data_IF_539735488385
#
_entry.id   IF_539735488385
#
_cell.length_a   1.000
_cell.length_b   1.000
_cell.length_c   1.000
_cell.angle_alpha   90.00
_cell.angle_beta   90.00
_cell.angle_gamma   90.00
#
_symmetry.space_group_name_H-M   'P 1'
#
loop_
_entity.id
_entity.type
_entity.pdbx_description
1 polymer ?
#
# COMPACT_ATOMS: atom_id res chain seq x y z
N UNK A 1 3.12 3.10 3.14
CA UNK A 1 3.60 3.74 4.49
C UNK A 1 2.33 3.87 5.49
N UNK A 2 2.28 2.64 5.86
CA UNK A 2 1.21 2.42 7.26
C UNK A 2 1.05 2.88 8.58
N UNK A 3 0.32 3.52 9.36
CA UNK A 3 0.64 4.58 10.59
C UNK A 3 0.41 3.72 11.66
N UNK A 4 1.24 3.17 12.87
CA UNK A 4 0.63 3.00 14.12
C UNK A 4 1.22 3.39 14.98
N UNK A 5 0.08 3.33 16.10
CA UNK A 5 1.09 3.92 17.64
C UNK A 5 2.09 3.36 18.29
N UNK A 6 2.66 1.70 17.99
CA UNK A 6 3.75 1.26 17.98
C UNK A 6 3.92 0.83 16.87
N UNK A 7 5.09 1.31 15.86
CA UNK A 7 5.51 0.17 14.42
C UNK A 7 6.09 -0.65 14.89
N UNK A 8 7.06 -0.81 16.33
CA UNK A 8 7.95 -2.93 16.41
C UNK A 8 6.34 -3.74 16.51
N UNK A 9 5.22 -3.22 17.48
CA UNK A 9 4.06 -4.02 17.38
C UNK A 9 3.69 -4.37 16.10
N UNK A 10 3.09 -3.53 15.17
CA UNK A 10 2.91 -3.76 13.81
C UNK A 10 3.50 -4.45 13.27
N UNK A 11 4.87 -4.29 13.00
CA UNK A 11 5.74 -5.36 12.67
C UNK A 11 6.00 -6.50 13.18
N UNK A 12 5.83 -6.65 14.04
CA UNK A 12 5.45 -8.13 14.78
C UNK A 12 4.28 -8.58 14.42
N UNK A 13 2.69 -8.15 14.04
CA UNK A 13 1.46 -8.66 13.57
C UNK A 13 1.64 -8.82 12.37
N UNK A 14 2.36 -7.87 11.83
CA UNK A 14 2.71 -8.39 10.20
C UNK A 14 3.52 -9.44 9.84
N UNK A 15 4.31 -9.57 10.50
CA UNK A 15 5.14 -10.86 10.44
C UNK A 15 4.84 -11.44 10.80
N UNK A 16 3.80 -11.95 12.28
CA UNK A 16 3.14 -13.18 12.69
C UNK A 16 1.84 -13.61 11.17
N UNK A 17 1.06 -12.95 11.09
CA UNK A 17 -0.01 -13.06 10.49
C UNK A 17 0.44 -13.37 8.14
N UNK A 18 1.00 -12.37 7.76
CA UNK A 18 1.84 -12.77 6.48
C UNK A 18 3.12 -13.13 6.56
N UNK A 19 3.96 -13.14 7.02
CA UNK A 19 5.43 -13.72 7.08
C UNK A 19 6.01 -12.41 6.84
N UNK A 20 6.96 -12.61 5.95
CA UNK A 20 7.85 -11.04 5.46
C UNK A 20 9.47 -10.82 6.46
N UNK A 21 10.19 -10.59 6.01
CA UNK A 21 11.42 -10.35 6.91
C UNK A 21 11.53 -8.25 7.53
N UNK A 22 11.50 -8.74 8.68
CA UNK A 22 11.27 -7.57 9.79
C UNK A 22 12.47 -6.87 10.04
N UNK A 23 12.84 -5.58 9.29
CA UNK A 23 13.88 -4.89 9.03
C UNK A 23 13.75 -3.18 9.42
N UNK A 24 14.59 -2.27 9.26
CA UNK A 24 14.97 -1.20 9.17
C UNK A 24 14.57 -0.51 8.08
N UNK A 25 13.38 0.70 8.10
CA UNK A 25 13.90 1.57 6.72
C UNK A 25 14.70 2.40 6.65
N UNK A 26 15.67 2.84 7.39
CA UNK A 26 16.54 3.60 7.11
C UNK A 26 17.96 2.93 7.81
N UNK A 27 18.66 2.82 6.81
CA UNK A 27 19.87 1.86 6.90
C UNK A 27 20.49 3.06 8.28
N UNK A 28 20.85 2.41 9.54
CA UNK A 28 21.80 3.08 10.34
C UNK A 28 22.89 2.80 10.60
N UNK A 29 23.88 2.99 11.47
CA UNK A 29 24.67 2.57 12.07
C UNK A 29 24.66 2.43 13.22
N UNK A 30 23.57 2.92 13.94
CA UNK A 30 23.18 3.40 15.54
C UNK A 30 21.88 1.75 15.27
N UNK A 31 22.37 0.97 15.87
CA UNK A 31 21.34 -0.30 16.59
C UNK A 31 20.21 0.07 17.24
N UNK A 32 19.97 1.41 17.75
CA UNK A 32 18.91 2.12 18.43
C UNK A 32 17.59 1.96 17.93
N UNK A 33 18.13 2.47 16.55
CA UNK A 33 16.67 2.75 15.52
C UNK A 33 15.41 1.21 15.77
N UNK A 34 14.52 1.53 15.87
CA UNK A 34 13.41 0.24 15.92
C UNK A 34 13.45 0.16 14.86
N UNK A 35 12.90 -1.13 14.83
CA UNK A 35 12.51 -2.20 13.69
C UNK A 35 10.91 -1.51 13.46
N UNK A 36 10.87 -1.05 11.98
CA UNK A 36 9.87 0.04 11.52
C UNK A 36 8.96 -0.44 9.91
N UNK A 37 9.96 -1.71 9.66
CA UNK A 37 9.38 -2.30 8.70
C UNK A 37 9.22 -3.80 8.07
N UNK A 38 8.26 -3.96 7.30
CA UNK A 38 7.96 -5.92 6.93
C UNK A 38 8.62 -5.25 5.22
N UNK A 39 9.38 -6.62 4.72
CA UNK A 39 9.67 -6.58 3.04
C UNK A 39 8.69 -8.18 2.72
N UNK A 40 8.28 -7.96 1.96
CA UNK A 40 7.73 -9.14 1.11
C UNK A 40 8.76 -9.10 -0.47
N UNK A 41 9.31 -9.75 -0.80
CA UNK A 41 10.14 -9.57 -1.30
C UNK A 41 10.81 -8.09 -2.06
N UNK A 42 10.22 -7.80 -2.98
CA UNK A 42 11.33 -6.16 -3.32
C UNK A 42 9.95 -5.10 -2.50
N UNK A 43 8.96 -5.32 -2.14
CA UNK A 43 8.02 -4.40 -1.41
C UNK A 43 8.25 -4.28 0.03
N UNK A 44 8.53 -3.12 0.30
CA UNK A 44 8.03 -2.54 1.88
C UNK A 44 7.22 -2.18 2.33
N UNK A 45 6.36 -2.38 3.50
CA UNK A 45 5.45 -1.87 4.47
C UNK A 45 5.99 -1.36 5.27
N UNK A 46 6.28 0.07 5.93
CA UNK A 46 6.60 1.02 6.75
C UNK A 46 6.05 1.51 7.47
N UNK A 47 6.29 1.36 8.47
CA UNK A 47 5.45 2.22 10.16
C UNK A 47 5.77 3.29 10.31
N UNK A 48 4.98 4.00 10.42
CA UNK A 48 5.14 5.56 11.04
C UNK A 48 4.56 5.23 12.47
N UNK A 49 5.75 5.75 14.11
CA UNK A 49 4.80 5.71 15.33
C UNK A 49 4.31 6.82 15.45
N UNK A 50 3.02 6.91 15.15
CA UNK A 50 1.73 7.83 15.00
C UNK A 50 0.61 7.34 15.54
N UNK A 51 -0.59 8.57 16.19
CA UNK A 51 -1.82 7.94 15.97
C UNK A 51 -2.20 8.03 14.74
N UNK A 52 -2.76 6.75 13.92
CA UNK A 52 -3.33 6.70 12.62
C UNK A 52 -4.59 7.47 12.35
N UNK A 53 -5.46 8.74 13.63
CA UNK A 53 -6.32 9.37 13.55
C UNK A 53 -7.54 8.61 12.67
N UNK A 54 -7.71 8.26 11.63
CA UNK A 54 -8.78 7.51 10.95
C UNK A 54 -8.43 6.10 9.87
N UNK A 55 -8.88 5.44 9.67
CA UNK A 55 -8.87 4.11 9.29
C UNK A 55 -8.46 4.07 7.80
N UNK A 56 -7.97 3.45 6.66
CA UNK A 56 -7.68 3.31 5.45
C UNK A 56 -9.22 3.57 4.61
N UNK A 57 -10.38 3.08 4.98
CA UNK A 57 -11.39 2.87 4.42
C UNK A 57 -12.32 4.65 4.45
N UNK A 58 -12.71 4.47 3.02
CA UNK A 58 -13.12 5.98 2.71
C UNK A 58 -12.10 7.34 2.16
N UNK A 59 -10.68 6.39 1.47
CA UNK A 59 -9.76 7.26 1.58
C UNK A 59 -9.82 6.65 -0.01
N UNK A 60 -8.51 7.37 -0.96
CA UNK A 60 -7.84 6.98 -2.49
C UNK A 60 -7.24 5.91 -2.48
N UNK A 61 -6.82 5.00 -1.06
CA UNK A 61 -6.67 3.95 -0.83
C UNK A 61 -6.98 3.44 0.07
N UNK A 62 -7.76 2.51 -0.37
CA UNK A 62 -8.91 1.60 0.34
C UNK A 62 -8.35 0.63 0.98
N UNK A 63 -7.61 -0.24 0.65
CA UNK A 63 -7.01 -1.16 1.07
C UNK A 63 -5.92 -2.06 0.36
N UNK A 64 -5.06 -2.77 0.69
CA UNK A 64 -4.21 -3.58 0.17
C UNK A 64 -4.81 -5.54 -0.13
N UNK A 65 -4.39 -5.70 -0.33
CA UNK A 65 -4.44 -7.62 -0.33
C UNK A 65 -3.17 -8.13 -0.01
N UNK A 66 -3.40 -9.63 0.25
CA UNK A 66 -2.69 -10.34 0.82
C UNK A 66 -3.35 -11.52 0.31
N UNK A 67 -2.48 -12.96 -0.78
CA UNK A 67 -2.94 -13.55 -1.06
C UNK A 67 -2.46 -15.06 -0.40
N UNK A 68 -3.07 -15.80 0.36
CA UNK A 68 -2.96 -16.74 1.24
C UNK A 68 -3.21 -18.09 1.25
N UNK A 69 -2.79 -18.83 1.63
CA UNK A 69 -3.34 -20.50 1.37
C UNK A 69 -5.25 -20.83 1.62
N UNK A 70 -5.14 -20.63 2.97
CA UNK A 70 -6.21 -20.57 3.79
C UNK A 70 -6.97 -19.45 4.73
N UNK A 71 -8.05 -18.74 3.95
CA UNK A 71 -8.49 -17.54 4.18
C UNK A 71 -9.70 -17.30 5.55
N UNK A 72 -10.12 -18.14 5.36
CA UNK A 72 -11.22 -18.42 6.75
C UNK A 72 -10.17 -18.69 8.15
N UNK A 73 -8.96 -19.43 8.21
CA UNK A 73 -8.46 -19.33 9.42
C UNK A 73 -7.28 -18.17 9.57
N UNK A 74 -7.09 -18.03 8.44
CA UNK A 74 -6.02 -16.47 8.64
C UNK A 74 -7.12 -15.11 9.16
N UNK A 75 -8.67 -15.65 9.02
CA UNK A 75 -8.90 -13.92 9.27
C UNK A 75 -9.84 -14.77 11.16
N UNK A 76 -9.71 -16.13 10.97
CA UNK A 76 -10.07 -16.17 12.70
C UNK A 76 -8.61 -16.06 13.50
N UNK A 77 -7.57 -15.93 13.51
CA UNK A 77 -6.19 -15.95 13.73
C UNK A 77 -6.32 -14.14 13.91
N UNK A 78 -6.20 -13.42 13.14
CA UNK A 78 -6.32 -12.07 13.23
C UNK A 78 -7.45 -11.68 13.88
N UNK A 79 -8.59 -12.51 13.85
CA UNK A 79 -10.04 -11.46 15.00
C UNK A 79 -9.28 -11.90 15.99
N UNK A 80 -8.37 -13.07 16.39
CA UNK A 80 -8.12 -13.50 17.65
C UNK A 80 -6.97 -12.76 18.68
N UNK A 81 -6.28 -11.88 17.36
CA UNK A 81 -4.94 -11.16 17.58
C UNK A 81 -5.33 -9.58 17.68
N UNK A 82 -6.68 -9.21 17.75
CA UNK A 82 -7.25 -7.81 17.73
C UNK A 82 -7.42 -6.93 16.38
N UNK A 83 -7.42 -7.70 15.68
CA UNK A 83 -7.93 -7.30 14.25
C UNK A 83 -9.38 -7.74 14.24
N UNK A 84 -10.16 -7.13 13.02
CA UNK A 84 -11.66 -7.18 12.87
C UNK A 84 -12.03 -7.90 11.89
N UNK A 85 -13.34 -8.32 11.63
CA UNK A 85 -13.70 -9.24 10.21
C UNK A 85 -14.69 -7.86 9.81
N UNK A 86 -14.47 -7.80 9.10
CA UNK A 86 -15.47 -6.65 8.07
C UNK A 86 -16.48 -6.99 7.87
N UNK A 87 -16.81 -8.16 7.25
CA UNK A 87 -17.75 -8.37 6.32
C UNK A 87 -17.42 -9.89 6.33
N UNK A 88 -18.68 -10.78 6.12
CA UNK A 88 -18.88 -12.32 5.99
C UNK A 88 -18.32 -12.31 4.23
N UNK A 89 -17.69 -14.00 4.33
CA UNK A 89 -16.70 -14.50 3.73
C UNK A 89 -17.52 -13.98 2.25
N UNK A 90 -16.67 -13.29 1.12
CA UNK A 90 -17.75 -13.06 -0.05
C UNK A 90 -16.86 -14.51 -1.57
N UNK A 91 -17.36 -14.82 -2.12
CA UNK A 91 -16.83 -15.16 -3.37
C UNK A 91 -17.12 -14.17 -4.57
N UNK A 92 -15.17 -14.02 -5.56
CA UNK A 92 -15.12 -13.61 -6.13
C UNK A 92 -14.45 -14.06 -7.17
N UNK A 93 -14.89 -14.06 -8.35
CA UNK A 93 -14.23 -15.06 -9.39
C UNK A 93 -13.56 -16.82 -9.17
N UNK A 94 -14.26 -17.08 -8.57
CA UNK A 94 -14.32 -18.49 -8.00
C UNK A 94 -13.16 -18.68 -6.66
N UNK A 95 -12.77 -17.63 -6.13
CA UNK A 95 -11.75 -17.21 -4.80
C UNK A 95 -12.71 -16.99 -3.67
N UNK A 96 -12.28 -17.32 -2.57
CA UNK A 96 -13.49 -16.58 -1.30
C UNK A 96 -12.19 -15.46 -0.79
N UNK A 97 -12.57 -14.57 -0.41
CA UNK A 97 -12.43 -13.17 -0.47
C UNK A 97 -12.59 -13.16 1.28
N UNK A 98 -11.85 -12.63 2.01
CA UNK A 98 -12.26 -12.37 3.74
C UNK A 98 -11.52 -10.50 3.21
N UNK A 99 -12.12 -10.00 4.15
CA UNK A 99 -11.72 -8.50 4.44
C UNK A 99 -11.75 -8.18 6.66
N UNK A 100 -10.38 -7.82 6.34
CA UNK A 100 -10.10 -7.84 7.98
C UNK A 100 -9.57 -6.18 7.59
N UNK A 101 -9.83 -5.27 9.27
CA UNK A 101 -9.64 -4.39 9.23
C UNK A 101 -8.02 -4.96 10.73
N UNK A 102 -6.57 -4.35 10.28
CA UNK A 102 -5.64 -4.64 11.28
C UNK A 102 -6.38 -3.82 12.80
N UNK A 103 -5.08 -4.32 13.77
CA UNK A 103 -5.26 -2.81 15.09
C UNK A 103 -5.28 -1.72 15.26
N UNK A 104 -5.00 -0.74 13.95
CA UNK A 104 -4.49 0.15 13.51
C UNK A 104 -5.62 0.99 12.81
N UNK A 105 -6.75 0.68 11.98
CA UNK A 105 -7.74 0.64 11.06
C UNK A 105 -7.76 1.01 9.70
N UNK A 106 -6.44 -0.46 8.96
CA UNK A 106 -5.89 -0.70 7.80
C UNK A 106 -7.04 -1.63 7.21
N UNK A 107 -7.67 -1.56 6.30
CA UNK A 107 -8.21 -2.84 5.74
C UNK A 107 -7.24 -3.65 4.82
N UNK A 108 -7.83 -4.48 5.14
CA UNK A 108 -6.70 -5.58 4.49
C UNK A 108 -7.24 -6.87 3.75
N UNK A 109 -7.35 -7.19 2.41
CA UNK A 109 -7.69 -8.11 1.44
C UNK A 109 -7.14 -9.66 1.40
N UNK A 110 -8.03 -10.32 2.16
CA UNK A 110 -7.58 -11.75 1.92
C UNK A 110 -7.81 -12.82 0.67
N UNK A 111 -6.93 -13.17 -0.27
CA UNK A 111 -7.90 -13.93 -1.10
C UNK A 111 -7.11 -14.88 -1.35
N UNK A 112 -7.53 -16.12 -1.98
CA UNK A 112 -6.09 -17.48 -2.70
C UNK A 112 -6.51 -17.57 -3.79
N UNK A 113 -5.16 -16.56 -4.11
CA UNK A 113 -4.48 -16.43 -5.91
C UNK A 113 -3.42 -17.22 -5.60
N UNK A 114 -3.30 -18.57 -6.17
CA UNK A 114 -2.08 -19.46 -5.60
C UNK A 114 -1.12 -18.84 -6.84
N UNK A 115 -1.17 -18.00 -8.09
CA UNK A 115 -0.50 -17.52 -8.86
C UNK A 115 0.52 -16.38 -8.54
N UNK A 116 -0.09 -15.64 -7.51
CA UNK A 116 0.70 -14.49 -7.02
C UNK A 116 0.48 -15.03 -5.49
N UNK A 117 0.98 -15.13 -4.69
CA UNK A 117 1.36 -15.60 -3.28
C UNK A 117 2.00 -14.50 -2.63
N UNK A 118 1.65 -13.83 -1.31
CA UNK A 118 1.90 -12.97 -0.43
C UNK A 118 1.40 -11.36 -0.81
N UNK A 119 2.31 -10.61 -0.73
CA UNK A 119 1.70 -9.50 -0.95
C UNK A 119 1.19 -9.17 -2.44
N UNK A 120 -0.16 -8.98 -2.75
CA UNK A 120 -1.05 -9.35 -3.89
C UNK A 120 -1.88 -7.98 -4.42
N UNK A 121 -1.85 -6.88 -4.31
CA UNK A 121 -2.42 -5.99 -4.53
C UNK A 121 -2.50 -4.31 -4.06
N UNK A 122 -2.34 -3.35 -4.29
CA UNK A 122 -2.83 -2.17 -3.50
C UNK A 122 -4.50 -1.54 -3.84
N UNK A 123 -5.35 -1.56 -3.68
CA UNK A 123 -6.43 -1.22 -4.22
C UNK A 123 -7.02 0.10 -3.89
N UNK A 124 -7.01 1.03 -4.83
CA UNK A 124 -7.62 2.49 -4.54
C UNK A 124 -9.38 2.57 -5.18
N UNK A 125 -9.93 3.90 -4.58
CA UNK A 125 -10.97 4.33 -4.47
C UNK A 125 -11.11 5.26 -5.48
N UNK A 126 -11.52 5.54 -6.80
CA UNK A 126 -11.45 6.30 -7.71
C UNK A 126 -13.41 6.85 -8.19
N UNK A 127 -14.03 8.09 -8.43
CA UNK A 127 -14.79 8.48 -8.84
C UNK A 127 -14.72 8.12 -10.43
N UNK A 128 -13.55 8.08 -11.24
CA UNK A 128 -13.25 7.13 -12.13
C UNK A 128 -12.06 6.93 -12.49
N UNK A 129 -11.92 5.20 -12.22
CA UNK A 129 -11.36 4.30 -12.19
C UNK A 129 -10.31 4.68 -13.18
N UNK A 130 -10.55 4.77 -14.77
CA UNK A 130 -9.96 5.13 -16.36
C UNK A 130 -8.92 6.11 -16.10
N UNK A 131 -9.22 7.26 -15.49
CA UNK A 131 -8.31 8.35 -15.56
C UNK A 131 -7.15 7.99 -14.45
N UNK A 132 -7.85 7.38 -13.46
CA UNK A 132 -6.56 6.96 -11.91
C UNK A 132 -5.86 6.29 -12.76
N UNK A 133 -6.21 4.79 -13.54
CA UNK A 133 -5.29 4.22 -14.31
C UNK A 133 -4.08 4.46 -15.10
N UNK A 134 -4.94 5.45 -16.10
CA UNK A 134 -4.39 6.35 -16.83
C UNK A 134 -3.09 7.07 -15.98
N UNK A 135 -3.35 8.08 -15.11
CA UNK A 135 -2.26 8.89 -14.91
C UNK A 135 -0.98 8.22 -14.14
N UNK A 136 -1.34 6.74 -13.43
CA UNK A 136 -0.60 5.90 -13.08
C UNK A 136 0.03 5.06 -13.57
N UNK A 137 -0.34 4.71 -14.63
CA UNK A 137 0.28 4.49 -16.16
C UNK A 137 1.10 5.33 -16.57
N UNK A 138 1.13 6.84 -16.83
CA UNK A 138 1.69 7.60 -17.73
C UNK A 138 3.18 8.03 -16.77
N UNK A 139 3.14 8.12 -14.94
CA UNK A 139 4.01 8.63 -14.25
C UNK A 139 4.73 7.05 -13.72
N UNK A 140 4.12 5.69 -13.08
CA UNK A 140 4.94 5.23 -12.88
C UNK A 140 4.81 3.95 -13.09
N UNK A 141 4.38 4.08 -14.51
CA UNK A 141 4.48 2.61 -15.56
C UNK A 141 3.38 1.75 -15.13
N UNK A 142 3.75 0.23 -15.19
CA UNK A 142 3.00 -0.79 -15.12
C UNK A 142 2.40 -0.97 -16.37
N UNK A 143 2.05 -2.03 -16.64
CA UNK A 143 1.71 -2.83 -17.79
C UNK A 143 -0.08 -2.58 -17.84
N UNK A 144 -0.94 -1.96 -18.50
CA UNK A 144 -2.08 -2.12 -18.07
C UNK A 144 -3.21 -3.50 -18.72
N UNK A 145 -3.51 -4.17 -17.80
CA UNK A 145 -4.21 -5.35 -18.09
C UNK A 145 -5.54 -5.54 -17.29
N UNK A 146 -6.54 -6.58 -17.50
CA UNK A 146 -7.29 -7.15 -16.31
C UNK A 146 -6.88 -8.33 -15.47
N UNK A 147 -6.77 -8.00 -14.42
CA UNK A 147 -6.37 -9.11 -13.44
C UNK A 147 -7.79 -9.81 -13.41
N UNK A 148 -7.54 -11.37 -13.90
CA UNK A 148 -8.67 -12.48 -14.26
C UNK A 148 -9.38 -11.94 -15.02
N UNK A 149 -9.52 -11.24 -15.82
CA UNK A 149 -10.13 -10.66 -17.10
C UNK A 149 -11.64 -9.83 -16.29
N UNK A 150 -11.41 -9.60 -15.15
CA UNK A 150 -12.33 -8.72 -14.45
C UNK A 150 -12.38 -7.52 -14.22
N UNK A 151 -11.30 -7.32 -13.23
CA UNK A 151 -10.65 -6.23 -12.51
C UNK A 151 -9.46 -5.27 -13.37
N UNK A 152 -10.24 -4.24 -14.14
CA UNK A 152 -9.05 -3.27 -14.69
C UNK A 152 -7.78 -2.60 -13.52
N UNK A 153 -6.39 -2.76 -14.11
CA UNK A 153 -5.22 -2.71 -13.35
C UNK A 153 -4.12 -2.20 -13.96
N UNK A 154 -3.13 -2.17 -13.07
CA UNK A 154 -1.96 -1.97 -13.73
C UNK A 154 -1.00 -3.30 -12.75
N UNK A 155 -0.37 -4.20 -14.12
CA UNK A 155 0.34 -4.89 -13.40
C UNK A 155 1.98 -4.91 -13.25
N UNK A 156 2.59 -4.35 -12.33
CA UNK A 156 4.00 -4.35 -12.22
C UNK A 156 5.03 -5.19 -11.63
N UNK A 157 4.29 -6.87 -12.08
CA UNK A 157 5.14 -7.90 -12.07
C UNK A 157 4.50 -8.73 -10.83
N UNK A 158 5.61 -8.22 -9.39
CA UNK A 158 4.94 -8.72 -8.45
C UNK A 158 3.96 -8.32 -7.69
N UNK A 159 2.78 -7.17 -8.13
CA UNK A 159 1.89 -6.64 -7.21
C UNK A 159 1.24 -6.01 -8.39
N UNK A 160 -0.38 -5.59 -8.18
CA UNK A 160 -1.41 -5.00 -8.90
C UNK A 160 -1.38 -3.65 -8.07
N UNK A 161 -2.10 -2.87 -9.02
CA UNK A 161 -2.69 -1.62 -8.60
C UNK A 161 -3.96 -2.03 -9.14
N UNK A 162 -5.09 -1.90 -8.44
CA UNK A 162 -6.40 -2.28 -8.74
C UNK A 162 -7.23 -0.57 -8.57
N UNK A 163 -7.98 -0.41 -8.85
CA UNK A 163 -9.42 0.38 -8.89
C UNK A 163 -10.22 0.30 -9.06
N UNK A 164 -11.29 0.61 -7.38
CA UNK A 164 -12.94 0.42 -7.69
C UNK A 164 -13.35 1.76 -8.07
N UNK A 165 -14.55 1.80 -8.54
CA UNK A 165 -15.38 2.94 -8.59
C UNK A 165 -16.41 3.06 -7.66
N UNK A 166 -16.12 3.92 -7.53
CA UNK A 166 -16.70 5.05 -6.29
C UNK A 166 -17.88 6.00 -6.52
N UNK A 167 -19.02 6.35 -5.90
CA UNK A 167 -20.01 7.57 -6.72
C UNK A 167 -19.39 8.51 -6.20
N UNK A 168 -19.00 8.97 -4.71
CA UNK A 168 -18.26 10.23 -4.78
C UNK A 168 -16.71 10.57 -4.60
N UNK A 169 -16.53 11.50 -4.10
CA UNK A 169 -14.72 11.85 -3.81
C UNK A 169 -14.61 11.47 -2.19
N UNK A 170 -13.30 10.57 -2.97
CA UNK A 170 -12.77 10.34 -1.29
C UNK A 170 -12.08 11.21 -0.46
N UNK A 171 -11.72 11.18 0.81
CA UNK A 171 -10.88 11.56 1.47
C UNK A 171 -9.23 11.63 1.03
N UNK A 172 -8.28 12.31 1.34
CA UNK A 172 -7.20 12.39 0.91
C UNK A 172 -6.29 11.54 2.14
N UNK A 173 -4.97 10.69 1.70
CA UNK A 173 -4.99 9.48 2.49
C UNK A 173 -3.79 10.29 3.63
N UNK A 174 -3.62 11.12 3.75
CA UNK A 174 -2.54 12.05 4.61
C UNK A 174 -2.62 11.38 5.70
N UNK A 175 -2.05 11.43 6.96
CA UNK A 175 -2.57 11.13 8.29
C UNK A 175 -3.43 9.62 8.45
N UNK A 176 -3.98 9.07 7.35
CA UNK A 176 -4.90 7.70 8.53
C UNK A 176 -3.77 6.96 8.24
N UNK A 177 -4.23 5.87 8.85
CA UNK A 177 -3.87 4.53 9.02
C UNK A 177 -2.72 4.00 7.58
N UNK A 178 -3.43 4.16 6.13
CA UNK A 178 -2.70 4.08 5.13
C UNK A 178 -2.41 5.62 4.85
N UNK A 179 -1.11 5.83 4.88
CA UNK A 179 -0.74 7.13 4.86
C UNK A 179 -0.47 7.74 3.48
N UNK A 180 0.42 6.63 2.86
CA UNK A 180 0.72 7.42 1.23
C UNK A 180 1.29 5.48 0.49
N UNK A 181 1.51 5.79 -0.38
CA UNK A 181 2.42 4.92 -1.67
C UNK A 181 3.39 5.29 -1.40
N UNK A 182 4.27 4.60 -2.03
CA UNK A 182 5.72 4.58 -2.39
C UNK A 182 6.42 4.33 -3.38
N UNK A 183 7.35 4.95 -4.42
CA UNK A 183 7.86 4.20 -5.85
C UNK A 183 9.40 4.93 -5.46
N UNK A 184 10.11 3.76 -5.22
CA UNK A 184 11.92 3.56 -5.69
C UNK A 184 11.88 4.12 -7.04
N UNK A 185 13.29 5.53 -7.42
CA UNK A 185 13.97 5.62 -8.39
C UNK A 185 15.23 5.57 -7.94
N UNK A 186 15.91 5.16 -9.11
CA UNK A 186 17.40 5.33 -9.06
C UNK A 186 18.24 6.94 -9.66
N UNK A 187 16.98 7.59 -9.85
CA UNK A 187 17.44 8.62 -10.17
C UNK A 187 16.63 10.13 -9.95
N UNK A 188 16.31 9.99 -8.44
CA UNK A 188 14.94 11.28 -8.60
C UNK A 188 14.83 12.61 -8.70
N UNK A 189 16.39 12.95 -9.57
CA UNK A 189 16.45 14.44 -10.15
C UNK A 189 15.90 14.26 -11.92
N UNK A 190 15.85 12.96 -12.19
CA UNK A 190 15.34 12.61 -13.23
C UNK A 190 14.08 12.25 -13.58
N UNK A 191 13.35 11.54 -12.10
CA UNK A 191 12.09 11.30 -12.07
C UNK A 191 11.22 12.82 -12.06
N UNK A 192 11.84 14.38 -11.15
CA UNK A 192 11.29 14.93 -10.73
C UNK A 192 10.88 15.77 -11.60
N UNK A 193 11.98 16.04 -12.61
CA UNK A 193 11.59 16.67 -14.26
C UNK A 193 11.03 15.73 -15.04
N UNK A 194 10.74 14.40 -15.31
CA UNK A 194 9.62 14.08 -15.94
C UNK A 194 8.72 13.95 -15.97
N UNK A 195 8.30 13.94 -13.93
CA UNK A 195 7.00 14.53 -13.28
C UNK A 195 6.08 15.55 -13.54
N UNK A 196 7.06 16.33 -13.56
CA UNK A 196 6.90 17.46 -13.61
C UNK A 196 6.77 18.17 -14.67
N UNK A 197 7.02 17.54 -16.15
CA UNK A 197 7.43 18.09 -17.50
C UNK A 197 5.50 17.28 -17.95
N UNK A 198 4.98 16.15 -17.10
CA UNK A 198 3.99 15.69 -16.68
C UNK A 198 2.48 16.44 -15.74
N UNK A 199 3.17 17.60 -15.54
CA UNK A 199 2.46 18.35 -14.93
C UNK A 199 1.77 17.46 -13.39
N UNK A 200 2.87 17.15 -12.80
CA UNK A 200 2.36 16.38 -11.44
C UNK A 200 2.57 17.16 -10.14
N UNK A 201 1.59 17.38 -9.89
CA UNK A 201 1.96 18.20 -7.97
C UNK A 201 2.76 17.69 -7.26
N UNK A 202 4.07 18.41 -6.91
CA UNK A 202 5.04 18.66 -5.99
C UNK A 202 4.64 19.02 -4.82
N UNK A 203 4.06 18.07 -3.67
CA UNK A 203 3.82 18.40 -2.59
C UNK A 203 5.45 18.65 -1.88
N UNK A 204 6.37 18.41 -1.68
CA UNK A 204 7.10 18.65 -1.56
C UNK A 204 8.53 18.25 -2.71
N UNK A 205 8.88 19.37 -3.09
CA UNK A 205 10.50 18.76 -3.54
C UNK A 205 11.34 17.97 -3.72
N UNK A 206 12.29 17.60 -4.37
CA UNK A 206 13.45 16.65 -3.96
C UNK A 206 14.57 16.99 -2.67
N UNK A 207 14.30 16.30 -1.50
CA UNK A 207 15.47 16.76 -0.20
C UNK A 207 16.00 15.74 -0.27
N UNK A 208 17.12 16.12 0.63
CA UNK A 208 17.78 14.88 1.23
C UNK A 208 16.82 14.42 2.95
N UNK A 209 16.89 13.23 3.03
CA UNK A 209 16.55 12.51 4.65
C UNK A 209 17.24 11.43 4.40
N UNK A 210 17.92 11.74 5.75
CA UNK A 210 19.45 10.95 6.50
C UNK A 210 19.99 10.63 5.38
N UNK A 211 20.21 9.01 5.09
CA UNK A 211 21.10 8.51 4.08
C UNK A 211 20.12 8.33 2.82
N UNK A 212 19.30 8.70 2.67
CA UNK A 212 18.03 8.59 1.25
C UNK A 212 17.65 10.22 0.95
N UNK A 213 17.19 10.07 -0.61
CA UNK A 213 16.68 11.15 -0.95
C UNK A 213 15.36 10.87 -1.26
N UNK A 214 14.61 12.10 -0.57
CA UNK A 214 12.90 11.83 -0.91
C UNK A 214 12.03 12.94 -1.41
N UNK A 215 11.16 12.69 -2.60
CA UNK A 215 10.26 13.68 -2.79
C UNK A 215 8.40 13.28 -2.35
N UNK A 216 7.74 14.29 -2.58
CA UNK A 216 6.13 13.90 -2.20
C UNK A 216 5.17 14.37 -3.69
N UNK A 217 4.67 13.80 -3.94
CA UNK A 217 3.83 14.14 -4.81
C UNK A 217 2.16 13.85 -4.59
N UNK A 218 1.18 14.79 -5.33
CA UNK A 218 -0.25 14.17 -4.41
C UNK A 218 -0.94 13.62 -5.69
N UNK A 219 -1.44 12.55 -5.85
CA UNK A 219 -1.98 11.44 -6.93
C UNK A 219 -3.32 12.05 -7.26
N UNK A 220 -3.99 11.13 -8.29
CA UNK A 220 -5.16 11.03 -8.49
C UNK A 220 -6.06 10.54 -6.73
N UNK A 221 -7.40 11.76 -6.34
CA UNK A 221 -8.01 11.18 -5.48
C UNK A 221 -7.38 11.77 -3.67
N UNK A 222 -6.78 12.40 -4.11
CA UNK A 222 -5.99 12.70 -2.78
C UNK A 222 -4.74 11.72 -2.34
N UNK A 223 -4.61 10.67 -3.43
CA UNK A 223 -3.64 9.42 -2.80
C UNK A 223 -2.16 10.56 -2.59
N UNK A 224 -1.55 10.33 -1.62
CA UNK A 224 -0.16 10.95 -0.86
C UNK A 224 0.98 9.98 -1.59
N UNK A 225 1.81 10.17 -2.45
CA UNK A 225 2.58 9.47 -2.83
C UNK A 225 4.49 9.89 -2.78
N UNK A 226 5.26 9.16 -1.96
CA UNK A 226 6.76 8.96 -1.92
C UNK A 226 7.43 8.67 -2.89
N UNK A 227 8.25 9.54 -3.02
CA UNK A 227 9.49 8.89 -4.41
C UNK A 227 10.28 8.72 -3.01
N UNK A 228 11.22 7.90 -3.42
CA UNK A 228 12.59 7.52 -2.78
C UNK A 228 13.89 7.29 -3.66
N UNK A 229 14.92 8.16 -3.86
CA UNK A 229 15.86 7.29 -4.51
C UNK A 229 16.63 7.02 -3.13
N UNK A 230 17.39 5.33 -3.45
CA UNK A 230 17.80 4.55 -2.68
C UNK A 230 18.22 3.52 -2.98
N UNK A 231 20.26 3.47 -2.78
CA UNK A 231 21.34 2.99 -3.68
C UNK A 231 20.42 0.92 -3.48
#
# INVERSE_FOLDING_TARGET
HLTATNAQEAVNWYVKHFGGEATRFLRSTDTELPIDRVMYGDIAVIFFERDPGEGSVGSGVDHFGFSVGNVPELVADIVADGGTQLVDFVEFSGRQIGFVEDPWGTKIELINDPELRGMHHLHLSSPDPQATLQWYADNFGGESERWKDVLPGLNYGDIWLLVSQVQQAVAPTQGRSFDHLGWKFSDLTAAHRNLQANDVEFTMDPRDFRSIRIAFVEGPDGVRIELVEKD
#
